data_IF_533484537574
#
_entry.id   IF_533484537574
#
_cell.length_a   1.000
_cell.length_b   1.000
_cell.length_c   1.000
_cell.angle_alpha   90.00
_cell.angle_beta   90.00
_cell.angle_gamma   90.00
#
_symmetry.space_group_name_H-M   'P 1'
#
loop_
_entity.id
_entity.type
_entity.pdbx_description
1 polymer ?
#
# COMPACT_ATOMS: atom_id res chain seq x y z
N UNK A 1 2.69 8.43 -1.06
CA UNK A 1 2.54 9.55 -0.60
C UNK A 1 3.92 10.55 -0.57
N UNK A 2 4.85 9.86 -0.15
CA UNK A 2 6.22 10.97 -0.25
C UNK A 2 6.78 11.28 -1.45
N UNK A 3 6.75 9.69 -1.88
CA UNK A 3 7.78 9.78 -3.44
C UNK A 3 6.51 10.78 -4.34
N UNK A 4 5.73 10.41 -4.26
CA UNK A 4 4.80 10.63 -5.71
C UNK A 4 5.17 12.39 -5.17
N UNK A 5 5.08 13.19 -3.96
CA UNK A 5 5.23 14.45 -3.70
C UNK A 5 6.89 14.99 -3.95
N UNK A 6 7.54 14.37 -3.72
CA UNK A 6 8.96 14.48 -4.45
C UNK A 6 9.17 14.40 -5.32
N UNK A 7 8.42 13.41 -6.25
CA UNK A 7 8.62 13.42 -7.79
C UNK A 7 7.78 14.57 -8.80
N UNK A 8 6.78 14.88 -7.66
CA UNK A 8 5.74 15.61 -8.52
C UNK A 8 6.70 17.02 -8.70
N UNK A 9 6.83 17.38 -7.68
CA UNK A 9 7.56 18.93 -7.96
C UNK A 9 9.12 18.37 -8.36
N UNK A 10 9.91 17.58 -8.43
CA UNK A 10 10.97 17.81 -9.75
C UNK A 10 10.07 17.79 -10.83
N UNK A 11 9.04 17.22 -11.30
CA UNK A 11 8.27 17.53 -12.81
C UNK A 11 8.16 18.26 -13.00
N UNK A 12 7.96 19.54 -11.44
CA UNK A 12 7.37 20.75 -11.50
C UNK A 12 8.86 21.56 -11.52
N UNK A 13 9.81 21.41 -12.48
CA UNK A 13 11.09 21.56 -12.47
C UNK A 13 11.83 22.48 -10.92
N UNK A 14 11.13 22.12 -10.04
CA UNK A 14 11.90 22.56 -8.56
C UNK A 14 13.00 21.87 -8.11
N UNK A 15 13.92 22.70 -7.27
CA UNK A 15 15.26 22.17 -6.84
C UNK A 15 14.93 21.85 -5.74
N UNK A 16 15.47 20.87 -5.13
CA UNK A 16 14.91 20.59 -4.06
C UNK A 16 15.86 20.18 -3.08
N UNK A 17 15.94 20.77 -2.11
CA UNK A 17 16.72 20.59 -0.83
C UNK A 17 16.70 19.99 0.43
N UNK A 18 17.19 19.30 1.26
CA UNK A 18 17.20 18.59 2.70
C UNK A 18 16.04 19.01 3.46
N UNK A 19 15.93 20.43 3.49
CA UNK A 19 14.70 21.01 4.16
C UNK A 19 13.39 20.47 3.21
N UNK A 20 13.37 20.73 2.38
CA UNK A 20 12.40 20.66 1.64
C UNK A 20 11.61 19.28 1.46
N UNK A 21 12.63 17.97 1.63
CA UNK A 21 12.24 16.80 1.40
C UNK A 21 11.81 16.20 3.11
N UNK A 22 12.90 16.65 3.69
CA UNK A 22 12.50 16.85 5.49
C UNK A 22 11.17 17.48 5.89
N UNK A 23 10.40 18.71 5.26
CA UNK A 23 9.11 19.23 5.14
C UNK A 23 7.88 18.29 4.64
N UNK A 24 8.37 17.81 3.59
CA UNK A 24 7.64 16.60 2.96
C UNK A 24 7.08 15.53 3.77
N UNK A 25 7.96 15.55 3.91
CA UNK A 25 8.32 13.70 4.99
C UNK A 25 7.63 14.26 6.23
N UNK A 26 7.67 15.17 6.98
CA UNK A 26 6.71 15.47 8.11
C UNK A 26 5.62 16.29 8.03
N UNK A 27 5.01 16.66 6.83
CA UNK A 27 3.56 16.82 6.14
C UNK A 27 3.00 15.13 6.21
N UNK A 28 3.50 14.32 5.37
CA UNK A 28 3.04 13.42 5.37
C UNK A 28 2.91 12.51 6.70
N UNK A 29 3.65 12.60 7.39
CA UNK A 29 3.63 11.15 9.00
C UNK A 29 2.26 12.35 9.59
N UNK A 30 2.58 13.72 9.59
CA UNK A 30 1.26 14.41 10.58
C UNK A 30 0.18 13.81 10.05
N UNK A 31 -0.03 14.49 8.25
CA UNK A 31 -1.58 13.76 7.89
C UNK A 31 -1.66 12.46 7.84
N UNK A 32 -1.01 11.22 7.93
CA UNK A 32 -1.07 9.98 8.30
C UNK A 32 -1.88 9.87 9.49
N UNK A 33 -0.68 10.24 10.86
CA UNK A 33 -1.20 10.00 12.18
C UNK A 33 -2.29 10.77 12.36
N UNK A 34 -2.78 11.82 11.90
CA UNK A 34 -3.13 12.97 13.10
C UNK A 34 -2.83 13.64 14.15
N UNK A 35 -3.99 13.42 15.13
CA UNK A 35 -3.42 13.54 17.03
C UNK A 35 -3.14 11.92 17.39
N UNK A 36 -3.27 11.11 16.96
CA UNK A 36 -3.38 10.09 17.30
C UNK A 36 -1.71 9.83 18.43
N UNK A 37 -0.48 10.39 17.64
CA UNK A 37 0.66 10.41 17.77
C UNK A 37 1.40 11.97 17.60
N UNK A 38 2.50 11.57 18.84
CA UNK A 38 3.36 13.03 17.97
C UNK A 38 4.54 12.39 17.64
N UNK A 39 4.48 13.81 16.88
CA UNK A 39 5.73 13.99 15.56
C UNK A 39 7.20 14.56 16.14
N UNK A 40 7.49 14.15 16.68
CA UNK A 40 8.85 14.49 17.32
C UNK A 40 10.15 14.94 16.40
N UNK A 41 10.72 15.99 16.85
CA UNK A 41 11.81 16.78 16.18
C UNK A 41 12.93 15.36 16.15
N UNK A 42 13.49 15.31 14.48
CA UNK A 42 13.92 14.06 13.75
C UNK A 42 13.24 13.27 12.79
N UNK A 43 11.78 13.04 13.15
CA UNK A 43 10.88 12.51 12.29
C UNK A 43 10.85 12.53 10.86
N UNK A 44 11.22 13.57 11.04
CA UNK A 44 11.50 14.29 8.87
C UNK A 44 12.46 13.42 8.67
N UNK A 45 13.33 13.08 8.97
CA UNK A 45 14.76 12.53 8.84
C UNK A 45 14.46 11.00 8.33
N UNK A 46 13.62 10.97 8.59
CA UNK A 46 12.82 8.90 8.04
C UNK A 46 12.90 8.41 7.01
N UNK A 47 12.76 9.72 5.99
CA UNK A 47 12.76 9.10 4.68
C UNK A 47 14.25 9.22 4.13
N UNK A 48 15.61 9.71 4.77
CA UNK A 48 16.67 9.18 4.18
C UNK A 48 16.95 7.54 4.74
N UNK A 49 16.36 7.22 5.43
CA UNK A 49 17.09 5.83 5.81
C UNK A 49 15.84 4.64 5.30
N UNK A 50 15.39 5.02 4.19
CA UNK A 50 14.20 4.28 3.53
C UNK A 50 14.63 3.86 2.01
N UNK A 51 15.90 2.48 2.02
CA UNK A 51 16.51 2.16 0.60
C UNK A 51 15.58 1.84 -0.33
N UNK A 52 14.40 1.70 -0.41
CA UNK A 52 13.29 1.80 -0.89
C UNK A 52 12.56 3.19 -2.16
N UNK A 53 13.24 4.05 -1.24
CA UNK A 53 13.03 5.62 -1.85
C UNK A 53 13.50 5.97 -2.76
N UNK A 54 14.94 5.47 -3.25
CA UNK A 54 15.72 5.39 -4.03
C UNK A 54 15.59 4.13 -5.48
N UNK A 55 14.42 3.52 -5.43
CA UNK A 55 13.87 2.54 -6.46
C UNK A 55 13.25 2.49 -6.96
N UNK A 56 12.50 3.95 -7.60
CA UNK A 56 11.23 3.67 -8.83
C UNK A 56 10.09 3.99 -8.36
N UNK A 57 9.41 4.62 -7.12
CA UNK A 57 8.36 3.89 -6.56
C UNK A 57 7.89 2.80 -5.81
N UNK A 58 8.92 1.86 -5.68
CA UNK A 58 9.12 0.61 -5.67
C UNK A 58 7.89 0.40 -4.43
N UNK A 59 7.64 1.22 -3.12
CA UNK A 59 7.00 1.13 -1.67
C UNK A 59 5.69 0.53 -1.73
N UNK A 60 4.99 1.69 -3.48
CA UNK A 60 3.30 1.23 -2.83
C UNK A 60 3.28 -0.09 -3.66
N UNK A 61 4.01 -0.83 -3.94
CA UNK A 61 4.17 -2.43 -4.48
C UNK A 61 3.70 -3.33 -3.18
N UNK A 62 4.02 -2.78 -2.30
CA UNK A 62 3.36 -3.61 -1.12
C UNK A 62 2.33 -3.66 -0.32
N UNK A 63 1.68 -2.16 -0.72
CA UNK A 63 0.44 -2.07 -0.40
C UNK A 63 -0.88 -2.53 -1.58
N UNK A 64 -0.52 -2.69 -2.64
CA UNK A 64 -1.25 -3.20 -3.68
C UNK A 64 -1.14 -4.59 -3.98
N UNK A 65 0.10 -5.54 -3.23
CA UNK A 65 0.39 -6.62 -2.93
C UNK A 65 -0.50 -7.45 -1.90
N UNK A 66 -0.91 -6.22 -0.82
CA UNK A 66 -1.35 -6.46 0.90
C UNK A 66 -2.67 -6.70 0.49
N UNK A 67 -3.17 -5.78 -0.43
CA UNK A 67 -4.51 -5.62 -1.10
C UNK A 67 -5.32 -6.89 -1.74
N UNK A 68 -4.54 -7.37 -2.86
CA UNK A 68 -4.57 -8.52 -3.55
C UNK A 68 -4.17 -9.49 -2.50
N UNK A 69 -3.74 -10.07 -1.79
CA UNK A 69 -3.44 -10.67 -1.08
C UNK A 69 -4.49 -11.07 0.12
N UNK A 70 -5.33 -9.89 0.69
CA UNK A 70 -6.75 -9.80 1.52
C UNK A 70 -7.67 -9.91 0.99
N UNK A 71 -7.62 -9.62 -0.14
CA UNK A 71 -9.10 -9.97 -0.74
C UNK A 71 -9.15 -11.39 -1.67
N UNK A 72 -7.79 -11.76 -1.97
CA UNK A 72 -7.52 -13.46 -2.43
C UNK A 72 -7.83 -14.02 -1.21
N UNK A 73 -7.03 -13.84 0.23
CA UNK A 73 -7.62 -14.75 0.86
C UNK A 73 -9.37 -14.64 1.67
N UNK A 74 -9.77 -13.62 1.71
CA UNK A 74 -11.57 -13.67 1.65
C UNK A 74 -12.18 -14.23 0.50
N UNK A 75 -11.90 -13.92 -0.10
CA UNK A 75 -12.05 -15.49 -1.87
C UNK A 75 -12.43 -16.50 -1.21
N UNK A 76 -10.97 -17.24 -0.96
CA UNK A 76 -11.13 -18.03 -0.54
C UNK A 76 -11.96 -18.95 1.03
N UNK A 77 -12.04 -17.65 1.76
CA UNK A 77 -13.21 -18.31 2.78
C UNK A 77 -14.62 -18.27 2.77
N UNK A 78 -14.79 -17.30 1.31
CA UNK A 78 -16.33 -17.13 1.23
C UNK A 78 -16.87 -17.95 -0.52
N UNK A 79 -15.66 -18.32 -1.11
CA UNK A 79 -15.61 -18.85 -2.41
C UNK A 79 -15.52 -20.42 -2.57
N UNK A 80 -14.52 -20.42 -1.64
CA UNK A 80 -13.84 -21.95 -0.98
C UNK A 80 -13.01 -22.34 -2.82
N UNK A 81 -13.41 -23.79 -2.97
CA UNK A 81 -11.74 -24.09 -3.75
C UNK A 81 -11.82 -23.57 -5.29
N UNK A 82 -12.65 -22.42 -6.22
CA UNK A 82 -13.29 -21.77 -7.23
C UNK A 82 -12.05 -20.98 -6.88
N UNK A 83 -12.02 -20.15 -5.51
CA UNK A 83 -11.05 -19.25 -5.16
C UNK A 83 -9.72 -19.67 -5.52
N UNK A 84 -9.57 -20.37 -5.03
CA UNK A 84 -8.32 -21.60 -4.80
C UNK A 84 -7.71 -21.87 -5.74
N UNK A 85 -8.41 -21.88 -7.05
CA UNK A 85 -8.05 -22.81 -8.33
C UNK A 85 -7.43 -21.43 -9.09
N UNK A 86 -8.45 -20.16 -8.68
CA UNK A 86 -8.15 -18.40 -9.32
C UNK A 86 -6.58 -18.41 -9.25
N UNK A 87 -6.49 -18.49 -7.69
CA UNK A 87 -5.18 -18.00 -7.05
C UNK A 87 -4.11 -19.17 -7.63
N UNK A 88 -4.31 -20.35 -7.50
CA UNK A 88 -3.40 -21.41 -8.22
C UNK A 88 -2.88 -20.95 -9.71
N UNK A 89 -3.84 -20.69 -10.37
CA UNK A 89 -3.63 -20.03 -11.91
C UNK A 89 -2.89 -19.08 -11.88
N UNK A 90 -3.20 -17.82 -11.33
CA UNK A 90 -2.13 -16.92 -11.05
C UNK A 90 -0.89 -17.16 -10.92
N UNK A 91 -0.73 -17.79 -9.55
CA UNK A 91 0.57 -18.45 -9.41
C UNK A 91 1.62 -19.25 -10.47
N UNK A 92 0.58 -20.19 -11.24
CA UNK A 92 1.06 -21.03 -12.51
C UNK A 92 1.67 -19.71 -13.47
N UNK A 93 0.75 -18.71 -13.81
CA UNK A 93 1.13 -17.45 -14.67
C UNK A 93 2.65 -16.74 -14.42
N UNK A 94 3.05 -17.04 -12.81
CA UNK A 94 3.87 -16.27 -12.41
C UNK A 94 4.22 -14.58 -13.06
N UNK A 95 5.65 -14.72 -13.42
CA UNK A 95 5.70 -13.58 -14.00
C UNK A 95 5.88 -13.21 -15.93
N UNK A 96 4.96 -14.36 -16.31
CA UNK A 96 4.51 -14.37 -17.76
C UNK A 96 3.38 -13.09 -18.01
N UNK A 97 2.41 -12.64 -16.70
CA UNK A 97 1.74 -11.82 -17.07
C UNK A 97 1.60 -10.43 -15.88
N UNK A 98 1.74 -9.42 -16.95
CA UNK A 98 1.59 -8.31 -15.68
C UNK A 98 1.37 -8.13 -14.57
N UNK A 99 0.59 -7.30 -13.53
CA UNK A 99 0.57 -7.49 -12.27
C UNK A 99 -1.07 -6.98 -12.27
N UNK A 100 -1.81 -6.42 -13.12
CA UNK A 100 -3.05 -6.12 -13.24
C UNK A 100 -3.95 -7.49 -13.32
N UNK A 101 -3.42 -8.28 -14.71
CA UNK A 101 -3.96 -9.29 -15.16
C UNK A 101 -3.31 -10.34 -14.04
N UNK A 102 -2.44 -10.45 -13.53
CA UNK A 102 -2.18 -11.63 -12.43
C UNK A 102 -3.00 -11.32 -11.46
N UNK A 103 -3.28 -9.78 -10.75
CA UNK A 103 -4.92 -9.83 -9.86
C UNK A 103 -6.16 -10.54 -10.63
N UNK A 104 -6.36 -9.74 -11.26
CA UNK A 104 -7.66 -10.12 -12.58
C UNK A 104 -7.66 -12.12 -12.51
N UNK A 105 -6.22 -12.62 -12.88
CA UNK A 105 -6.59 -14.30 -12.77
C UNK A 105 -6.78 -14.54 -11.34
N UNK A 106 -6.27 -13.73 -10.05
CA UNK A 106 -6.76 -14.38 -8.89
C UNK A 106 -8.00 -13.43 -8.39
N UNK A 107 -8.81 -13.21 -9.76
CA UNK A 107 -10.65 -12.26 -9.35
C UNK A 107 -9.90 -11.05 -8.50
N UNK A 108 -9.31 -10.73 -8.40
CA UNK A 108 -9.31 -9.34 -7.92
C UNK A 108 -9.15 -7.89 -8.78
N UNK A 109 -10.23 -7.18 -8.88
CA UNK A 109 -9.93 -5.96 -9.88
C UNK A 109 -9.12 -5.19 -8.79
N UNK A 110 -7.72 -4.35 -9.38
CA UNK A 110 -6.92 -3.93 -9.03
C UNK A 110 -7.40 -2.68 -9.61
N UNK A 111 -7.77 -2.20 -10.78
CA UNK A 111 -8.06 -1.03 -11.61
C UNK A 111 -9.13 0.38 -10.71
N UNK A 112 -9.76 -0.03 -9.82
CA UNK A 112 -11.12 0.31 -8.99
C UNK A 112 -10.38 0.52 -7.55
N UNK A 113 -11.15 1.29 -7.04
CA UNK A 113 -11.19 1.52 -5.98
C UNK A 113 -11.30 0.35 -4.41
N UNK A 114 -12.13 -0.56 -4.73
CA UNK A 114 -13.35 -1.63 -4.46
C UNK A 114 -12.37 -2.22 -3.78
N UNK A 115 -11.29 -3.13 -4.30
CA UNK A 115 -10.29 -4.16 -3.87
C UNK A 115 -9.57 -3.10 -2.83
N UNK A 116 -9.07 -2.15 -2.84
CA UNK A 116 -8.62 -1.78 -1.54
C UNK A 116 -9.35 -0.85 -0.13
N UNK A 117 -10.84 -0.55 -0.97
CA UNK A 117 -11.70 -0.45 0.11
C UNK A 117 -12.44 -1.32 1.20
N UNK A 118 -12.62 -2.94 0.26
CA UNK A 118 -12.60 -3.64 0.76
C UNK A 118 -11.64 -4.28 2.13
N UNK A 119 -10.15 -4.38 1.53
CA UNK A 119 -9.49 -4.78 2.30
C UNK A 119 -9.45 -3.62 3.65
N UNK A 120 -9.72 -2.29 3.30
CA UNK A 120 -9.58 -1.78 4.41
C UNK A 120 -10.67 -1.86 5.49
N UNK A 121 -11.86 -2.31 4.79
CA UNK A 121 -12.60 -2.97 6.03
C UNK A 121 -12.23 -4.17 6.59
N UNK A 122 -12.06 -5.24 5.91
CA UNK A 122 -11.26 -6.72 6.70
C UNK A 122 -10.19 -5.82 7.32
N UNK A 123 -9.39 -5.26 7.40
CA UNK A 123 -8.37 -4.42 8.54
C UNK A 123 -9.35 -3.99 9.87
N UNK A 124 -10.16 -2.95 9.70
CA UNK A 124 -11.04 -2.22 10.05
C UNK A 124 -11.76 -3.78 11.10
N UNK A 125 -12.82 -4.04 10.78
CA UNK A 125 -13.24 -5.90 11.59
C UNK A 125 -12.65 -6.65 12.48
N UNK A 126 -10.81 -6.98 11.85
CA UNK A 126 -10.21 -7.52 12.95
C UNK A 126 -9.61 -6.38 14.07
N UNK A 127 -9.17 -5.06 13.95
CA UNK A 127 -9.04 -4.03 14.89
C UNK A 127 -10.20 -4.28 15.67
N UNK A 128 -11.44 -3.87 15.08
CA UNK A 128 -13.04 -4.00 15.96
C UNK A 128 -13.10 -5.31 17.19
N UNK A 129 -12.72 -6.27 16.44
CA UNK A 129 -12.77 -7.88 17.13
C UNK A 129 -11.46 -7.71 18.52
N UNK A 130 -10.03 -6.84 18.11
CA UNK A 130 -9.39 -7.14 18.93
C UNK A 130 -9.73 -6.39 20.25
N UNK A 131 -10.44 -5.11 20.06
CA UNK A 131 -11.23 -4.49 20.91
C UNK A 131 -11.97 -5.02 21.87
N UNK A 132 -12.67 -5.45 21.11
CA UNK A 132 -14.05 -6.45 22.40
C UNK A 132 -13.36 -7.44 23.29
N UNK A 133 -11.87 -7.74 22.60
CA UNK A 133 -11.36 -8.70 23.43
C UNK A 133 -10.58 -8.87 24.46
N UNK A 134 -10.43 -7.22 24.40
CA UNK A 134 -9.96 -6.36 25.47
C UNK A 134 -10.68 -5.76 26.82
#
# INVERSE_FOLDING_TARGET
AYQREVYRRVDAGEHLQASDLNAIKRDVLTRFWGDAVEINDGAELTWMRQPHYYMGLYSYTYSAGLTIATEVNRRIQTEGETAVQDYLAALKAGASVGPVAFAALAGVDVTGPDALRRTIKAIGAMVEELEKGL
#
